data_IF_388967217384
#
_entry.id   IF_388967217384
#
_cell.length_a   1.000
_cell.length_b   1.000
_cell.length_c   1.000
_cell.angle_alpha   90.00
_cell.angle_beta   90.00
_cell.angle_gamma   90.00
#
_symmetry.space_group_name_H-M   'P 1'
#
loop_
_entity.id
_entity.type
_entity.pdbx_description
1 polymer ?
#
# COMPACT_ATOMS: atom_id res chain seq x y z
N UNK A 1 5.43 24.06 12.56
CA UNK A 1 5.08 22.24 12.74
C UNK A 1 5.04 21.67 11.56
N UNK A 2 5.74 20.63 10.85
CA UNK A 2 6.15 20.48 9.22
C UNK A 2 4.40 19.94 9.53
N UNK A 3 4.21 20.01 8.00
CA UNK A 3 2.57 19.16 7.43
C UNK A 3 3.20 18.06 6.84
N UNK A 4 2.80 17.45 8.07
CA UNK A 4 2.67 15.75 7.47
C UNK A 4 1.77 15.08 6.67
N UNK A 5 0.42 16.05 6.86
CA UNK A 5 0.12 15.52 6.23
C UNK A 5 -0.23 15.55 4.40
N UNK A 6 0.63 16.10 3.90
CA UNK A 6 0.97 16.05 2.48
C UNK A 6 1.64 14.56 1.96
N UNK A 7 2.30 14.59 2.52
CA UNK A 7 3.54 13.20 2.44
C UNK A 7 2.76 12.09 2.57
N UNK A 8 2.12 12.04 3.25
CA UNK A 8 0.82 10.79 3.71
C UNK A 8 0.05 10.55 2.62
N UNK A 9 -0.29 11.72 2.39
CA UNK A 9 -1.52 11.79 1.59
C UNK A 9 -0.60 11.61 -0.07
N UNK A 10 0.53 12.27 -0.26
CA UNK A 10 1.45 11.49 -1.30
C UNK A 10 1.47 9.96 -1.44
N UNK A 11 2.51 9.29 -0.32
CA UNK A 11 2.46 7.90 -0.24
C UNK A 11 1.03 7.07 -0.71
N UNK A 12 0.02 7.58 -0.04
CA UNK A 12 -1.55 6.79 -0.23
C UNK A 12 -2.00 6.85 -1.74
N UNK A 13 -1.51 8.01 -2.87
CA UNK A 13 -1.96 7.90 -3.76
C UNK A 13 -0.97 7.19 -4.37
N UNK A 14 0.35 7.81 -4.43
CA UNK A 14 1.51 6.63 -5.16
C UNK A 14 1.18 5.04 -5.09
N UNK A 15 1.01 4.48 -3.66
CA UNK A 15 0.00 3.10 -3.89
C UNK A 15 -1.18 2.85 -4.17
N UNK A 16 -2.04 4.15 -4.32
CA UNK A 16 -3.28 3.57 -5.26
C UNK A 16 -2.92 3.15 -6.42
N UNK A 17 -2.77 4.22 -7.27
CA UNK A 17 -1.57 4.11 -8.73
C UNK A 17 -0.93 3.27 -8.90
N UNK A 18 -0.17 2.57 -8.53
CA UNK A 18 0.52 1.32 -8.37
C UNK A 18 -0.32 -0.04 -8.53
N UNK A 19 -1.32 -0.26 -7.19
CA UNK A 19 -2.16 -1.45 -7.26
C UNK A 19 -3.06 -1.34 -8.73
N UNK A 20 -3.57 0.18 -8.88
CA UNK A 20 -4.13 0.11 -10.12
C UNK A 20 -3.34 -0.23 -11.64
N UNK A 21 -1.72 0.36 -11.38
CA UNK A 21 -1.09 -0.20 -12.31
C UNK A 21 -0.63 -1.71 -12.60
N UNK A 22 -0.65 -2.28 -11.47
CA UNK A 22 -0.54 -3.59 -11.17
C UNK A 22 -1.46 -4.55 -11.81
N UNK A 23 -2.89 -3.75 -12.07
CA UNK A 23 -4.09 -4.99 -12.25
C UNK A 23 -4.38 -5.24 -10.92
N UNK A 24 -4.11 -4.89 -9.58
CA UNK A 24 -4.53 -5.93 -8.33
C UNK A 24 -5.49 -4.88 -7.83
N UNK A 25 -6.74 -5.98 -7.10
CA UNK A 25 -7.82 -5.51 -5.88
C UNK A 25 -7.57 -5.50 -4.69
N UNK A 26 -7.68 -4.36 -4.21
CA UNK A 26 -7.19 -4.61 -2.57
C UNK A 26 -7.26 -6.31 -2.12
N UNK A 27 -8.83 -6.79 -2.71
CA UNK A 27 -8.33 -8.32 -2.27
C UNK A 27 -7.60 -8.98 -2.63
N UNK A 28 -6.74 -8.81 -4.01
CA UNK A 28 -5.97 -9.86 -4.19
C UNK A 28 -4.39 -9.43 -3.52
N UNK A 29 -4.30 -7.81 -3.13
CA UNK A 29 -3.09 -7.49 -2.68
C UNK A 29 -3.45 -8.00 -0.90
N UNK A 30 -4.46 -7.86 -0.25
CA UNK A 30 -4.65 -8.55 1.01
C UNK A 30 -4.38 -10.50 0.95
N UNK A 31 -5.12 -11.08 -0.25
CA UNK A 31 -4.65 -12.20 -0.28
C UNK A 31 -3.21 -13.24 -0.15
N UNK A 32 -2.70 -12.14 -0.90
CA UNK A 32 -0.84 -12.42 -1.24
C UNK A 32 -0.07 -11.77 0.07
N UNK A 33 -0.84 -10.77 0.67
CA UNK A 33 -0.12 -10.41 2.19
C UNK A 33 -0.49 -11.39 3.07
N UNK A 34 -1.54 -11.89 2.82
CA UNK A 34 -1.86 -13.06 3.89
C UNK A 34 -1.08 -14.38 3.45
N UNK A 35 -0.92 -15.01 1.89
CA UNK A 35 0.14 -15.81 1.99
C UNK A 35 1.43 -15.07 1.88
N UNK A 36 2.06 -14.43 2.59
CA UNK A 36 2.95 -13.72 2.69
C UNK A 36 2.88 -14.44 4.33
N UNK A 37 2.31 -14.21 5.03
CA UNK A 37 1.78 -14.07 6.66
C UNK A 37 1.84 -12.65 7.18
N UNK A 38 1.12 -12.19 6.50
CA UNK A 38 0.79 -10.70 6.97
C UNK A 38 -0.63 -10.63 7.14
N UNK A 39 -1.11 -11.33 8.23
CA UNK A 39 -2.62 -11.43 8.35
C UNK A 39 -3.62 -10.45 8.30
N UNK A 40 -3.36 -9.26 7.08
CA UNK A 40 -4.57 -8.54 6.98
C UNK A 40 -6.18 -8.41 6.81
N UNK A 41 -6.81 -7.49 6.49
CA UNK A 41 -8.08 -7.58 6.23
C UNK A 41 -7.81 -6.61 4.90
N UNK A 42 -8.95 -6.38 4.08
CA UNK A 42 -9.07 -5.80 2.65
C UNK A 42 -9.49 -4.41 3.69
N UNK A 43 -10.44 -4.36 4.23
CA UNK A 43 -10.74 -2.81 4.96
C UNK A 43 -9.91 -2.30 5.45
N UNK A 44 -8.66 -2.94 6.69
CA UNK A 44 -7.53 -2.11 7.18
C UNK A 44 -6.86 -1.65 5.84
N UNK A 45 -6.16 -2.53 4.82
CA UNK A 45 -5.51 -2.44 4.08
C UNK A 45 -5.88 -0.76 3.29
N UNK A 46 -7.13 -1.13 3.28
CA UNK A 46 -7.63 0.51 2.41
C UNK A 46 -7.72 1.44 3.03
N UNK A 47 -8.09 1.17 4.69
CA UNK A 47 -8.28 2.39 5.80
C UNK A 47 -6.82 3.00 5.98
N UNK A 48 -5.49 2.31 6.05
CA UNK A 48 -4.22 2.46 6.14
C UNK A 48 -3.71 2.98 5.10
N UNK A 49 -4.01 2.37 3.86
CA UNK A 49 -3.51 3.08 2.53
C UNK A 49 -4.35 5.08 2.46
N UNK A 50 -5.50 4.63 3.06
CA UNK A 50 -6.34 5.60 2.45
C UNK A 50 -6.35 6.74 3.47
N UNK A 51 -5.54 6.53 4.40
CA UNK A 51 -5.25 7.74 5.55
C UNK A 51 -3.38 7.68 5.15
N UNK A 52 -2.97 6.82 4.27
CA UNK A 52 -1.33 7.58 4.44
C UNK A 52 -0.21 7.19 5.65
N UNK A 53 -1.19 6.80 6.37
CA UNK A 53 -0.17 6.08 8.14
C UNK A 53 -0.14 4.96 7.62
N UNK A 54 0.87 4.05 7.48
CA UNK A 54 0.98 2.87 7.58
C UNK A 54 3.17 2.75 7.41
N UNK A 55 3.30 1.61 8.06
CA UNK A 55 4.87 1.35 8.59
C UNK A 55 5.67 1.42 6.91
N UNK A 56 6.84 1.90 6.98
CA UNK A 56 7.51 1.60 5.25
C UNK A 56 7.56 -0.27 5.26
N UNK A 57 7.62 -0.90 6.38
CA UNK A 57 7.30 -2.46 6.20
C UNK A 57 6.07 -3.15 5.52
N UNK A 58 4.80 -2.41 5.47
CA UNK A 58 4.05 -2.66 5.22
C UNK A 58 4.01 -2.05 3.56
N UNK A 59 4.50 -0.60 3.08
CA UNK A 59 4.89 -0.43 2.20
C UNK A 59 5.64 -1.84 1.53
N UNK A 60 6.71 -1.70 1.47
CA UNK A 60 7.54 -2.92 0.68
C UNK A 60 7.43 -4.22 1.09
N UNK A 61 6.02 -5.02 1.68
CA UNK A 61 5.00 -6.15 1.63
C UNK A 61 4.42 -5.87 0.56
N UNK A 62 3.37 -4.61 0.57
CA UNK A 62 2.46 -4.21 -0.56
C UNK A 62 3.34 -4.32 -1.72
N UNK A 63 4.25 -3.77 -2.04
CA UNK A 63 5.21 -3.74 -3.51
C UNK A 63 5.82 -4.86 -3.68
N UNK A 64 5.82 -5.78 -2.98
CA UNK A 64 6.71 -7.21 -2.97
C UNK A 64 5.42 -8.15 -3.26
N UNK A 65 4.14 -8.12 -2.67
CA UNK A 65 2.81 -8.58 -3.38
C UNK A 65 2.74 -8.07 -4.49
N UNK A 66 2.58 -6.91 -5.40
CA UNK A 66 2.37 -6.19 -6.10
C UNK A 66 3.89 -6.59 -7.50
N UNK A 67 4.78 -6.83 -7.21
CA UNK A 67 5.96 -7.45 -7.97
C UNK A 67 6.46 -6.10 -8.67
N UNK A 68 6.14 -4.83 -8.22
CA UNK A 68 6.75 -3.81 -8.42
C UNK A 68 7.79 -2.90 -7.68
N UNK A 69 9.53 -3.38 -8.61
CA UNK A 69 10.53 -2.51 -7.75
C UNK A 69 10.59 -1.57 -8.50
N UNK A 70 10.15 -0.92 -8.97
CA UNK A 70 10.67 0.93 -9.16
C UNK A 70 9.33 1.38 -8.69
N UNK A 71 9.57 2.89 -7.83
CA UNK A 71 8.90 3.39 -7.62
C UNK A 71 9.08 5.21 -8.22
N UNK A 72 7.99 5.80 -9.34
CA UNK A 72 8.13 6.70 -9.11
C UNK A 72 7.43 8.35 -8.91
N UNK A 73 8.39 8.79 -7.90
CA UNK A 73 7.60 9.72 -7.05
C UNK A 73 7.48 10.91 -8.08
#
# INVERSE_FOLDING_TARGET
MADSPEYEKKIALILKSEIKRAGLTYATLTDKLNEMGFAEKEANVRNKIGRGKFSAAFMTQCLDALGVRDLRL
#
